data_IF_241626720040
#
_entry.id   IF_241626720040
#
_cell.length_a   1.000
_cell.length_b   1.000
_cell.length_c   1.000
_cell.angle_alpha   90.00
_cell.angle_beta   90.00
_cell.angle_gamma   90.00
#
_symmetry.space_group_name_H-M   'P 1'
#
loop_
_entity.id
_entity.type
_entity.pdbx_description
1 polymer ?
#
# COMPACT_ATOMS: atom_id res chain seq x y z
N UNK A 1 -24.88 34.39 31.69
CA UNK A 1 -23.90 33.61 31.25
C UNK A 1 -24.78 32.32 30.60
N UNK A 2 -24.24 32.21 29.25
CA UNK A 2 -24.67 31.13 28.36
C UNK A 2 -23.90 29.57 28.59
N UNK A 3 -24.97 28.37 29.12
CA UNK A 3 -23.97 26.78 29.33
C UNK A 3 -24.27 26.48 28.02
N UNK A 4 -24.05 27.12 26.98
CA UNK A 4 -24.26 25.94 25.57
C UNK A 4 -23.36 24.52 25.28
N UNK A 5 -23.99 23.16 26.50
CA UNK A 5 -23.59 22.34 26.02
C UNK A 5 -24.00 21.73 24.41
N UNK A 6 -22.97 22.24 23.89
CA UNK A 6 -22.95 21.32 22.41
C UNK A 6 -21.04 21.56 22.15
N UNK A 7 -20.44 20.37 21.98
CA UNK A 7 -20.39 19.31 20.83
C UNK A 7 -19.07 18.67 20.90
N UNK A 8 -19.23 17.42 22.35
CA UNK A 8 -18.70 16.28 22.12
C UNK A 8 -18.76 15.30 20.87
N UNK A 9 -20.11 15.10 20.39
CA UNK A 9 -20.19 14.22 19.18
C UNK A 9 -19.35 14.23 18.10
N UNK A 10 -19.21 16.02 17.36
CA UNK A 10 -19.24 16.34 16.15
C UNK A 10 -17.92 15.72 16.14
N UNK A 11 -16.63 15.67 17.21
CA UNK A 11 -15.47 15.31 17.04
C UNK A 11 -15.17 14.02 16.62
N UNK A 12 -15.70 13.31 17.75
CA UNK A 12 -15.34 11.86 17.40
C UNK A 12 -16.11 11.10 16.05
N UNK A 13 -17.07 11.73 15.13
CA UNK A 13 -17.29 11.34 13.94
C UNK A 13 -15.74 11.58 13.01
N UNK A 14 -15.41 12.87 13.14
CA UNK A 14 -14.27 13.08 12.60
C UNK A 14 -13.13 12.55 12.55
N UNK A 15 -13.07 11.67 13.28
CA UNK A 15 -11.27 11.24 13.82
C UNK A 15 -12.08 9.33 13.29
N UNK A 16 -13.04 9.12 13.09
CA UNK A 16 -13.53 7.97 12.57
C UNK A 16 -13.36 7.31 10.90
N UNK A 17 -13.94 8.88 10.39
CA UNK A 17 -13.52 9.13 8.68
C UNK A 17 -12.22 9.46 8.43
N UNK A 18 -11.17 9.78 9.30
CA UNK A 18 -9.51 10.25 9.32
C UNK A 18 -8.83 8.62 9.23
N UNK A 19 -9.35 7.87 10.59
CA UNK A 19 -8.99 6.48 10.51
C UNK A 19 -9.15 5.83 9.52
N UNK A 20 -10.56 5.66 8.93
CA UNK A 20 -10.84 5.16 7.60
C UNK A 20 -9.71 5.05 6.48
N UNK A 21 -9.84 6.40 6.30
CA UNK A 21 -9.12 6.86 5.56
C UNK A 21 -7.57 6.26 5.31
N UNK A 22 -6.90 6.20 6.46
CA UNK A 22 -5.40 5.66 6.81
C UNK A 22 -5.29 4.22 6.47
N UNK A 23 -6.55 3.56 7.01
CA UNK A 23 -6.30 2.41 6.85
C UNK A 23 -6.75 1.68 5.36
N UNK A 24 -7.48 2.73 4.26
CA UNK A 24 -7.43 1.68 2.96
C UNK A 24 -6.22 2.52 2.14
N UNK A 25 -5.66 3.67 2.37
CA UNK A 25 -3.83 4.00 2.05
C UNK A 25 -3.57 3.11 2.12
N UNK A 26 -2.96 2.37 3.76
CA UNK A 26 -2.69 1.42 3.94
C UNK A 26 -2.80 -0.16 3.22
N UNK A 27 -3.94 -0.45 3.17
CA UNK A 27 -4.03 -1.63 2.27
C UNK A 27 -3.79 -1.51 1.32
N UNK A 28 -4.37 -0.31 0.01
CA UNK A 28 -3.74 -0.55 -1.18
C UNK A 28 -1.78 -0.24 -1.44
N UNK A 29 -1.28 -0.20 -0.40
CA UNK A 29 0.29 0.24 -0.12
C UNK A 29 0.98 -1.49 -0.02
N UNK A 30 -0.28 -2.33 1.35
CA UNK A 30 -0.06 -3.84 0.98
C UNK A 30 -0.03 -4.11 0.02
N UNK A 31 -1.01 -3.84 -1.00
CA UNK A 31 -1.54 -4.94 -2.42
C UNK A 31 -0.24 -4.17 -3.48
N UNK A 32 0.29 -3.17 -3.26
CA UNK A 32 1.57 -2.57 -3.84
C UNK A 32 2.60 -3.38 -3.73
N UNK A 33 2.86 -3.31 -2.48
CA UNK A 33 4.54 -4.06 -1.85
C UNK A 33 4.75 -5.89 -1.87
N UNK A 34 2.95 -6.46 -1.62
CA UNK A 34 2.87 -7.95 -1.72
C UNK A 34 3.26 -8.34 -3.28
N UNK A 35 2.62 -7.45 -4.37
CA UNK A 35 2.62 -7.99 -5.90
C UNK A 35 4.56 -7.38 -6.39
N UNK A 36 4.39 -6.19 -5.65
CA UNK A 36 5.94 -5.80 -6.34
C UNK A 36 7.25 -6.51 -5.52
N UNK A 37 6.74 -7.15 -4.63
CA UNK A 37 7.51 -8.15 -4.17
C UNK A 37 7.73 -9.72 -4.78
N UNK A 38 6.55 -10.17 -4.70
CA UNK A 38 5.80 -11.61 -5.73
C UNK A 38 6.62 -11.47 -7.10
N UNK A 39 6.41 -10.20 -7.78
CA UNK A 39 7.10 -10.34 -8.96
C UNK A 39 8.72 -9.99 -9.11
N UNK A 40 9.35 -9.18 -8.13
CA UNK A 40 10.45 -8.88 -8.29
C UNK A 40 11.50 -10.64 -7.78
N UNK A 41 10.64 -11.07 -6.99
CA UNK A 41 11.02 -12.86 -6.69
C UNK A 41 11.16 -13.86 -8.20
N UNK A 42 9.83 -13.29 -8.95
CA UNK A 42 9.59 -13.95 -9.74
C UNK A 42 10.59 -14.11 -10.67
N UNK A 43 11.59 -12.76 -10.56
CA UNK A 43 12.20 -12.33 -11.91
C UNK A 43 11.89 -11.57 -12.80
N UNK A 44 11.01 -10.70 -12.62
CA UNK A 44 10.09 -9.87 -13.69
C UNK A 44 11.01 -8.71 -14.16
N UNK A 45 10.92 -8.08 -15.07
CA UNK A 45 11.81 -7.08 -15.46
C UNK A 45 11.02 -5.85 -14.67
N UNK A 46 11.71 -4.88 -14.45
CA UNK A 46 11.29 -4.24 -13.97
C UNK A 46 10.02 -3.10 -14.30
N UNK A 47 10.02 -3.28 -15.36
CA UNK A 47 8.26 -2.65 -16.40
C UNK A 47 7.59 -3.55 -16.00
N UNK A 48 8.00 -5.05 -16.18
CA UNK A 48 6.35 -5.67 -15.70
C UNK A 48 5.84 -5.38 -14.49
N UNK A 49 7.34 -5.69 -13.51
CA UNK A 49 6.98 -5.76 -12.14
C UNK A 49 6.26 -4.49 -12.02
N UNK A 50 6.09 -3.09 -12.41
CA UNK A 50 5.37 -1.88 -12.35
C UNK A 50 3.93 -1.98 -13.00
N UNK A 51 4.28 -2.57 -14.10
CA UNK A 51 2.60 -2.77 -14.69
C UNK A 51 1.55 -3.49 -13.90
N UNK A 52 2.24 -5.27 -13.33
CA UNK A 52 1.57 -5.75 -12.51
C UNK A 52 0.82 -5.59 -11.32
N UNK A 53 2.34 -4.26 -10.60
CA UNK A 53 1.53 -3.87 -9.19
C UNK A 53 0.83 -3.15 -9.62
N UNK A 54 0.61 -2.26 -10.59
CA UNK A 54 -0.22 -0.98 -10.79
C UNK A 54 -2.00 -1.67 -11.43
N UNK A 55 -1.86 -2.78 -12.17
CA UNK A 55 -3.23 -3.95 -12.75
C UNK A 55 -3.72 -4.20 -11.49
N UNK A 56 -2.86 -4.57 -10.09
CA UNK A 56 -3.52 -5.35 -9.49
C UNK A 56 -4.06 -4.07 -8.15
N UNK A 57 -3.29 -2.68 -7.98
CA UNK A 57 -3.65 -1.72 -7.28
C UNK A 57 -4.93 -1.33 -7.99
N UNK A 58 -5.15 -1.10 -8.67
CA UNK A 58 -6.32 -0.85 -9.96
C UNK A 58 -7.35 -1.82 -9.58
N UNK A 59 -7.47 -2.96 -9.70
CA UNK A 59 -8.00 -3.89 -9.38
C UNK A 59 -8.53 -4.09 -8.21
N UNK A 60 -7.69 -3.77 -7.07
CA UNK A 60 -8.25 -4.17 -5.71
C UNK A 60 -8.88 -2.08 -5.14
N UNK A 61 -8.83 -1.32 -5.85
CA UNK A 61 -9.52 0.06 -5.69
C UNK A 61 -10.74 0.07 -6.27
N UNK A 62 -10.93 -0.78 -7.53
CA UNK A 62 -12.31 -1.30 -7.68
C UNK A 62 -12.97 -1.91 -7.63
N UNK A 63 -12.69 -3.02 -6.78
CA UNK A 63 -13.13 -3.99 -5.74
C UNK A 63 -13.78 -3.20 -4.39
N UNK A 64 -12.86 -2.19 -4.08
CA UNK A 64 -13.45 -1.70 -2.53
C UNK A 64 -13.82 -0.46 -2.83
N UNK A 65 -14.44 0.32 -3.98
CA UNK A 65 -14.97 1.55 -4.11
C UNK A 65 -13.51 2.86 -4.05
N UNK A 66 -12.42 2.38 -3.96
CA UNK A 66 -11.91 3.41 -3.38
C UNK A 66 -11.40 5.00 -4.56
N UNK A 67 -11.84 6.04 -4.38
CA UNK A 67 -10.94 6.69 -5.00
C UNK A 67 -9.77 7.54 -4.83
N UNK A 68 -8.97 7.24 -5.36
CA UNK A 68 -7.65 7.69 -5.10
C UNK A 68 -7.27 8.15 -6.04
N UNK A 69 -6.02 9.53 -5.90
CA UNK A 69 -5.56 9.76 -7.31
C UNK A 69 -4.70 9.41 -7.99
N UNK A 70 -3.71 9.44 -8.68
CA UNK A 70 -3.07 8.46 -9.73
C UNK A 70 -1.35 9.34 -8.84
N UNK A 71 -1.63 10.16 -8.39
CA UNK A 71 -0.18 10.56 -7.51
C UNK A 71 -0.37 10.27 -6.31
N UNK A 72 -1.70 10.12 -5.61
CA UNK A 72 -1.27 9.04 -4.24
C UNK A 72 -1.04 7.62 -4.56
N UNK A 73 -1.77 7.17 -5.67
CA UNK A 73 -1.00 5.95 -6.19
C UNK A 73 0.16 5.07 -6.36
N UNK A 74 0.66 6.16 -7.20
CA UNK A 74 2.56 6.79 -7.83
C UNK A 74 3.30 6.51 -6.44
N UNK A 75 2.46 7.36 -5.20
CA UNK A 75 3.36 7.70 -4.05
C UNK A 75 4.06 6.40 -3.31
N UNK A 76 2.54 5.85 -3.03
CA UNK A 76 1.93 4.48 -2.72
C UNK A 76 3.20 3.68 -3.47
N UNK A 77 3.04 3.51 -4.48
CA UNK A 77 4.12 2.38 -5.61
C UNK A 77 5.22 2.73 -5.59
N UNK A 78 6.09 4.24 -5.57
CA UNK A 78 7.33 4.19 -4.78
C UNK A 78 7.52 4.12 -3.75
N UNK A 79 7.09 3.94 -2.65
CA UNK A 79 7.21 3.66 -1.13
C UNK A 79 7.01 2.31 -1.15
N UNK A 80 6.59 1.33 -1.63
CA UNK A 80 6.50 0.15 -1.61
C UNK A 80 8.07 -0.51 -2.26
N UNK A 81 8.45 0.17 -2.96
CA UNK A 81 10.06 -0.05 -4.41
C UNK A 81 10.73 0.49 -3.27
N UNK A 82 10.71 1.34 -2.91
CA UNK A 82 11.48 1.26 -1.96
C UNK A 82 11.99 0.50 -0.44
N UNK A 83 10.84 0.41 -0.07
CA UNK A 83 11.00 -0.83 0.76
C UNK A 83 11.18 -2.25 0.53
N UNK A 84 11.08 -2.44 -1.25
CA UNK A 84 11.52 -3.80 -1.58
C UNK A 84 13.14 -3.54 -1.82
N UNK A 85 13.38 -2.35 -2.82
CA UNK A 85 15.05 -2.21 -2.93
C UNK A 85 16.09 -2.15 -1.60
N UNK A 86 15.45 -0.86 -0.95
CA UNK A 86 16.12 -0.95 0.11
C UNK A 86 16.53 0.32 -0.32
N UNK A 87 18.23 0.15 0.08
CA UNK A 87 19.16 1.53 -0.68
C UNK A 87 19.09 0.73 -1.96
N UNK A 88 19.05 2.30 -3.14
CA UNK A 88 19.27 1.82 -4.53
C UNK A 88 20.80 1.04 -4.98
N UNK A 89 22.00 1.59 -3.65
CA UNK A 89 23.46 0.72 -3.85
C UNK A 89 23.30 -0.89 -3.75
N UNK A 90 21.73 -1.11 -2.85
CA UNK A 90 22.03 -2.39 -2.72
C UNK A 90 22.32 -3.48 -3.72
N UNK A 91 23.24 -4.42 -4.29
CA UNK A 91 23.34 -5.68 -4.82
C UNK A 91 21.79 -6.51 -5.21
N UNK A 92 21.05 -6.35 -6.86
CA UNK A 92 20.44 -7.01 -6.74
C UNK A 92 19.71 -8.71 -5.80
N UNK A 93 20.76 -9.65 -5.53
CA UNK A 93 20.27 -10.37 -4.27
C UNK A 93 20.04 -10.19 -3.14
N UNK A 94 20.37 -8.64 -2.56
CA UNK A 94 19.96 -8.90 -1.62
C UNK A 94 18.76 -7.68 -1.54
N UNK A 95 18.01 -7.28 -2.55
CA UNK A 95 17.15 -6.71 -2.95
C UNK A 95 15.76 -7.81 -3.14
N UNK A 96 16.50 -8.72 -3.84
CA UNK A 96 15.60 -10.29 -4.02
C UNK A 96 15.47 -10.91 -2.51
N UNK A 97 16.28 -11.39 -1.76
CA UNK A 97 16.49 -11.27 -0.59
C UNK A 97 15.03 -10.42 0.59
N UNK A 98 15.24 -9.44 0.42
CA UNK A 98 14.29 -8.54 0.97
C UNK A 98 12.70 -8.63 0.63
N UNK A 99 12.68 -8.97 -0.89
CA UNK A 99 11.60 -9.12 -1.37
C UNK A 99 10.59 -10.48 -0.82
N UNK A 100 11.70 -11.40 -0.41
CA UNK A 100 11.35 -12.87 -0.23
C UNK A 100 11.10 -12.50 1.24
N UNK A 101 11.62 -12.30 2.35
CA UNK A 101 10.78 -11.58 3.61
C UNK A 101 9.83 -11.16 3.42
N UNK A 102 9.67 -9.97 2.74
CA UNK A 102 8.35 -8.94 2.24
C UNK A 102 7.14 -10.09 1.76
N UNK A 103 7.59 -11.16 0.59
CA UNK A 103 6.09 -12.20 0.70
C UNK A 103 5.99 -12.96 1.78
N UNK A 104 6.83 -13.71 2.51
CA UNK A 104 6.45 -13.84 3.54
C UNK A 104 5.81 -13.35 5.01
N UNK A 105 5.64 -12.66 4.65
CA UNK A 105 4.93 -11.22 5.79
C UNK A 105 3.63 -11.31 5.86
N UNK A 106 2.85 -11.53 6.69
CA UNK A 106 1.56 -11.57 7.14
C UNK A 106 0.88 -11.07 6.63
N UNK A 107 0.74 -9.48 6.08
CA UNK A 107 0.08 -8.95 5.09
C UNK A 107 -0.03 -9.99 3.72
N UNK A 108 1.12 -9.78 3.12
CA UNK A 108 1.07 -10.54 1.90
C UNK A 108 0.71 -12.28 2.24
N UNK A 109 0.74 -12.80 2.94
CA UNK A 109 -0.35 -13.90 3.67
C UNK A 109 -2.13 -14.12 3.10
N UNK A 110 -1.89 -12.88 4.31
CA UNK A 110 -3.48 -12.47 3.64
C UNK A 110 -4.12 -12.13 2.60
N UNK A 111 -3.12 -11.55 1.71
CA UNK A 111 -3.83 -10.93 0.58
C UNK A 111 -3.40 -11.89 -0.03
N UNK A 112 -3.27 -12.78 -0.27
CA UNK A 112 -3.50 -13.93 -1.64
C UNK A 112 -4.97 -14.15 -1.82
N UNK A 113 -5.81 -14.09 -2.76
CA UNK A 113 -6.45 -14.89 -2.96
C UNK A 113 -6.56 -16.39 -2.42
#
# INVERSE_FOLDING_TARGET
>A
MQNNKHHPALIAITCLFLAGCDSKKDEVFQVARCVMATETVAGASPGDVGIKTGQAVAQYMSEHDLDMSQEEVVALGKKARIDIAGDPELPMPAQIDRAKKIMASEPCKKSRP
#
